data_IF_435439092742
#
_entry.id   IF_435439092742
#
_cell.length_a   1.000
_cell.length_b   1.000
_cell.length_c   1.000
_cell.angle_alpha   90.00
_cell.angle_beta   90.00
_cell.angle_gamma   90.00
#
_symmetry.space_group_name_H-M   'P 1'
#
loop_
_entity.id
_entity.type
_entity.pdbx_description
1 polymer ?
#
# COMPACT_ATOMS: atom_id res chain seq x y z
N UNK A 1 45.23 58.24 -4.40
CA UNK A 1 44.55 57.41 -3.61
C UNK A 1 43.26 56.88 -3.52
N UNK A 2 42.92 55.58 -4.28
CA UNK A 2 41.95 55.03 -4.93
C UNK A 2 41.05 54.96 -4.02
N UNK A 3 39.63 55.28 -4.48
CA UNK A 3 38.20 54.78 -4.01
C UNK A 3 37.79 53.92 -3.99
N UNK A 4 37.16 52.95 -3.32
CA UNK A 4 36.39 51.75 -3.42
C UNK A 4 34.95 52.15 -2.74
N UNK A 5 34.02 52.16 -3.28
CA UNK A 5 32.63 52.12 -2.93
C UNK A 5 32.20 50.79 -3.17
N UNK A 6 31.29 49.74 -2.50
CA UNK A 6 30.69 48.66 -2.47
C UNK A 6 28.97 48.92 -2.02
N UNK A 7 28.70 48.59 -3.49
CA UNK A 7 27.05 48.44 -2.83
C UNK A 7 26.45 46.99 -3.32
N UNK A 8 26.28 46.38 -1.94
CA UNK A 8 25.41 45.41 -1.80
C UNK A 8 24.11 45.37 -1.79
N UNK A 9 23.07 45.07 -2.67
CA UNK A 9 21.78 43.73 -2.57
C UNK A 9 21.38 43.53 -4.48
N UNK A 10 21.73 42.28 -3.95
CA UNK A 10 20.94 41.17 -4.41
C UNK A 10 20.11 41.05 -3.62
N UNK A 11 18.89 40.91 -4.04
CA UNK A 11 18.02 40.06 -3.61
C UNK A 11 17.04 39.26 -4.47
N UNK A 12 17.69 37.53 -4.00
CA UNK A 12 17.00 37.03 -5.07
C UNK A 12 15.66 36.42 -4.21
N UNK A 13 14.79 36.49 -4.80
CA UNK A 13 13.41 35.70 -4.37
C UNK A 13 13.09 34.58 -4.60
N UNK A 14 13.58 33.61 -3.83
CA UNK A 14 13.25 32.08 -4.19
C UNK A 14 11.78 31.81 -4.27
N UNK A 15 10.80 31.51 -5.37
CA UNK A 15 9.55 31.04 -4.84
C UNK A 15 9.93 29.36 -5.00
N UNK A 16 9.79 29.30 -3.78
CA UNK A 16 10.04 27.96 -2.96
C UNK A 16 8.76 27.41 -3.07
N UNK A 17 8.11 26.92 -4.21
CA UNK A 17 6.84 26.04 -4.32
C UNK A 17 7.24 24.43 -3.85
N UNK A 18 7.74 24.58 -2.52
CA UNK A 18 7.74 22.86 -2.14
C UNK A 18 6.35 21.93 -2.36
N UNK A 19 7.08 21.15 -3.75
CA UNK A 19 5.99 19.76 -3.91
C UNK A 19 5.55 19.50 -2.69
N UNK A 20 4.67 19.52 -1.97
CA UNK A 20 3.88 18.78 -1.18
C UNK A 20 3.54 17.17 -1.33
N UNK A 21 4.69 16.42 -1.41
CA UNK A 21 3.70 15.02 -1.54
C UNK A 21 2.87 15.02 -0.07
N UNK A 22 1.92 14.38 -0.41
CA UNK A 22 0.73 14.30 0.40
C UNK A 22 1.32 13.01 1.20
N UNK A 23 1.80 13.32 2.44
CA UNK A 23 2.31 12.01 3.45
C UNK A 23 0.28 11.57 3.49
N UNK A 24 0.40 10.20 3.00
CA UNK A 24 -0.49 9.61 3.11
C UNK A 24 -0.59 8.86 4.98
N UNK A 25 -1.73 9.65 5.71
CA UNK A 25 -1.79 9.55 6.62
C UNK A 25 -2.18 8.02 7.07
N UNK A 26 -1.15 6.81 7.20
CA UNK A 26 -1.36 5.61 7.30
C UNK A 26 -1.53 5.11 8.72
N UNK A 27 -1.73 6.22 9.97
CA UNK A 27 -1.81 5.91 11.61
C UNK A 27 -3.43 5.18 11.53
N UNK A 28 -4.43 5.15 10.57
CA UNK A 28 -5.63 4.70 10.68
C UNK A 28 -5.95 3.12 9.70
N UNK A 29 -4.68 3.01 8.81
CA UNK A 29 -5.18 1.81 8.31
C UNK A 29 -4.61 0.84 9.53
N UNK A 30 -5.61 -0.19 9.24
CA UNK A 30 -5.22 -1.61 10.08
C UNK A 30 -5.07 -2.76 8.97
N UNK A 31 -5.35 -3.15 8.28
CA UNK A 31 -4.83 -4.23 6.83
C UNK A 31 -5.16 -3.36 5.97
N UNK A 32 -4.33 -4.54 4.72
CA UNK A 32 -4.54 -4.46 2.86
C UNK A 32 -3.72 -5.79 2.46
N UNK A 33 -4.20 -6.21 1.68
CA UNK A 33 -4.40 -7.45 1.07
C UNK A 33 -3.59 -7.39 -0.38
N UNK A 34 -2.85 -7.74 -0.79
CA UNK A 34 -2.35 -8.03 -2.16
C UNK A 34 -3.14 -8.45 -2.86
N UNK A 35 -3.81 -8.26 -4.54
CA UNK A 35 -3.90 -9.23 -5.28
C UNK A 35 -3.40 -10.34 -5.86
N UNK A 36 -2.00 -10.10 -5.95
CA UNK A 36 -1.11 -11.17 -6.11
C UNK A 36 -0.62 -11.89 -5.27
N UNK A 37 -0.92 -13.69 -4.95
CA UNK A 37 -0.56 -13.79 -4.06
C UNK A 37 -0.62 -15.51 -4.52
N UNK A 38 0.13 -16.19 -4.39
CA UNK A 38 0.32 -16.70 -5.27
C UNK A 38 0.16 -18.36 -4.95
N UNK A 39 -0.29 -18.19 -3.53
CA UNK A 39 -0.34 -19.48 -2.46
C UNK A 39 -1.51 -19.08 -1.80
N UNK A 40 -2.11 -20.71 -1.70
CA UNK A 40 -3.54 -21.37 -1.03
C UNK A 40 -3.62 -21.53 0.27
N UNK A 41 -3.39 -20.61 1.10
CA UNK A 41 -3.77 -20.42 2.31
C UNK A 41 -3.50 -19.93 3.48
N UNK A 42 -2.88 -18.97 3.31
CA UNK A 42 -2.49 -17.61 3.74
C UNK A 42 -3.02 -16.04 2.93
N UNK A 43 -2.74 -15.39 3.33
CA UNK A 43 -3.35 -13.62 2.78
C UNK A 43 -2.91 -13.02 3.67
N UNK A 44 -1.45 -12.53 2.72
CA UNK A 44 -0.30 -11.69 3.86
C UNK A 44 -1.23 -10.69 4.29
N UNK A 45 -1.16 -10.11 5.39
CA UNK A 45 -1.55 -8.16 5.37
C UNK A 45 -0.19 -7.36 5.07
N UNK A 46 -0.09 -6.46 4.04
CA UNK A 46 0.76 -5.77 3.70
C UNK A 46 1.10 -4.84 4.34
N UNK A 47 0.59 -4.02 5.81
CA UNK A 47 0.34 -2.98 5.94
C UNK A 47 1.20 -3.59 7.86
N UNK A 48 0.56 -4.57 8.45
CA UNK A 48 0.79 -5.18 9.90
C UNK A 48 0.72 -6.58 10.16
N UNK A 49 -0.20 -7.06 10.94
CA UNK A 49 0.03 -8.54 10.91
C UNK A 49 -1.30 -9.35 11.00
N UNK A 50 -2.40 -8.59 10.77
CA UNK A 50 -3.68 -9.18 10.48
C UNK A 50 -4.09 -10.10 9.44
N UNK A 51 -3.01 -11.04 8.87
CA UNK A 51 -2.61 -12.36 8.29
C UNK A 51 -4.23 -12.94 8.20
N UNK A 52 -4.47 -13.33 7.13
CA UNK A 52 -5.77 -14.45 6.84
C UNK A 52 -5.64 -15.56 6.70
N UNK A 53 -6.28 -16.36 7.20
CA UNK A 53 -6.37 -18.44 6.60
C UNK A 53 -7.37 -18.42 5.58
N UNK A 54 -6.63 -18.98 4.73
CA UNK A 54 -7.94 -19.83 3.95
C UNK A 54 -8.31 -20.94 4.47
N UNK A 55 -9.99 -20.88 4.31
CA UNK A 55 -10.71 -22.03 4.54
C UNK A 55 -11.67 -22.55 3.51
N UNK A 56 -11.33 -24.11 3.47
CA UNK A 56 -11.58 -24.93 2.58
C UNK A 56 -11.25 -24.93 0.83
N UNK A 57 -9.96 -24.77 0.74
CA UNK A 57 -8.64 -24.63 -0.92
C UNK A 57 -9.68 -23.62 -1.34
N UNK A 58 -9.51 -21.95 -0.85
CA UNK A 58 -9.45 -21.42 -1.44
C UNK A 58 -8.58 -21.44 -2.72
N UNK A 59 -9.78 -21.01 -4.25
CA UNK A 59 -8.60 -20.77 -5.16
C UNK A 59 -7.97 -19.83 -5.91
N UNK A 60 -7.28 -19.93 -6.72
CA UNK A 60 -6.52 -18.91 -7.00
C UNK A 60 -6.86 -19.07 -9.13
N UNK A 61 -7.27 -17.85 -9.28
CA UNK A 61 -7.16 -17.50 -11.20
C UNK A 61 -6.09 -16.53 -11.36
N UNK A 62 -5.20 -17.34 -12.12
CA UNK A 62 -4.15 -15.98 -13.00
C UNK A 62 -4.62 -16.13 -14.28
N UNK A 63 -5.43 -16.36 -14.85
CA UNK A 63 -5.40 -16.53 -16.14
C UNK A 63 -6.51 -15.94 -17.38
N UNK A 64 -7.49 -14.94 -16.06
CA UNK A 64 -8.58 -13.91 -16.91
C UNK A 64 -7.91 -12.67 -17.23
N UNK A 65 -7.71 -12.34 -18.80
CA UNK A 65 -7.34 -10.98 -19.27
C UNK A 65 -7.80 -9.78 -18.92
N UNK A 66 -8.56 -9.88 -17.53
CA UNK A 66 -9.13 -8.67 -16.76
C UNK A 66 -8.82 -8.82 -15.62
N UNK A 67 -8.32 -9.78 -15.10
CA UNK A 67 -7.59 -9.70 -13.71
C UNK A 67 -5.75 -9.66 -13.14
N UNK A 68 -5.79 -8.86 -12.19
CA UNK A 68 -4.57 -8.20 -12.37
C UNK A 68 -3.99 -9.67 -11.22
N UNK A 69 -3.01 -10.14 -11.95
CA UNK A 69 -2.58 -11.56 -11.31
C UNK A 69 -3.10 -12.87 -10.49
N UNK A 70 -2.41 -13.61 -9.79
CA UNK A 70 -3.25 -14.76 -8.61
C UNK A 70 -3.96 -14.12 -7.95
N UNK A 71 -5.69 -13.81 -8.12
CA UNK A 71 -6.57 -13.23 -7.33
C UNK A 71 -7.27 -14.92 -6.43
N UNK A 72 -7.47 -14.31 -5.44
CA UNK A 72 -8.83 -15.01 -4.86
C UNK A 72 -10.14 -15.68 -5.34
N UNK A 73 -9.96 -16.69 -5.83
CA UNK A 73 -11.41 -17.24 -6.67
C UNK A 73 -11.90 -17.77 -5.29
N UNK A 74 -13.53 -17.79 -4.77
CA UNK A 74 -14.37 -18.39 -4.31
C UNK A 74 -15.89 -18.98 -4.98
N UNK A 75 -15.41 -20.75 -4.55
CA UNK A 75 -15.96 -21.05 -5.17
C UNK A 75 -17.29 -21.89 -4.69
N UNK A 76 -18.71 -21.11 -5.21
CA UNK A 76 -19.97 -21.11 -4.31
C UNK A 76 -19.93 -22.52 -3.71
N UNK A 77 -19.90 -23.37 -4.21
CA UNK A 77 -20.06 -25.35 -3.97
C UNK A 77 -19.25 -25.31 -2.66
N UNK A 78 -18.46 -25.32 -1.94
CA UNK A 78 -16.91 -25.62 -1.33
C UNK A 78 -16.58 -24.59 0.22
N UNK A 79 -17.93 -24.15 0.21
CA UNK A 79 -18.43 -22.85 1.43
C UNK A 79 -17.36 -22.03 2.01
N UNK A 80 -16.23 -21.67 0.88
CA UNK A 80 -14.79 -20.88 0.94
C UNK A 80 -15.03 -19.54 1.78
N UNK A 81 -14.51 -19.38 3.03
CA UNK A 81 -14.00 -18.26 2.99
C UNK A 81 -12.28 -17.42 3.82
N UNK A 82 -12.26 -16.70 4.23
CA UNK A 82 -11.45 -16.19 4.96
C UNK A 82 -11.32 -15.73 6.45
N UNK A 83 -10.28 -16.33 7.26
CA UNK A 83 -10.58 -16.02 8.67
C UNK A 83 -9.56 -15.86 9.12
N UNK A 84 -9.33 -15.20 10.15
CA UNK A 84 -8.33 -14.56 11.57
C UNK A 84 -8.35 -14.68 12.55
N UNK A 85 -7.74 -15.28 13.89
CA UNK A 85 -8.28 -15.75 14.83
C UNK A 85 -8.63 -14.16 15.44
N UNK A 86 -9.98 -13.89 16.39
CA UNK A 86 -10.46 -12.53 16.21
C UNK A 86 -9.18 -12.09 17.64
N UNK A 87 -9.16 -10.91 17.13
CA UNK A 87 -8.24 -10.17 17.64
C UNK A 87 -8.36 -9.19 18.52
N UNK A 88 -7.88 -9.79 19.95
CA UNK A 88 -8.45 -9.06 21.38
C UNK A 88 -7.74 -8.08 21.90
N UNK A 89 -8.37 -7.11 21.27
CA UNK A 89 -7.80 -5.19 21.81
C UNK A 89 -7.40 -5.51 23.66
#
# INVERSE_FOLDING_TARGET
MRHWLTIFLGFAFSLGVTSQAQAFDLTSLEAHWKLNEATSAQRDDSHGSNNLTDVNDVEQISDGSNKIDEAAHFTNADSEYLSIAYNVT
#
